data_IF_134441884471
#
_entry.id   IF_134441884471
#
_cell.length_a   1.000
_cell.length_b   1.000
_cell.length_c   1.000
_cell.angle_alpha   90.00
_cell.angle_beta   90.00
_cell.angle_gamma   90.00
#
_symmetry.space_group_name_H-M   'P 1'
#
loop_
_entity.id
_entity.type
_entity.pdbx_description
1 polymer ?
#
# COMPACT_ATOMS: atom_id res chain seq x y z
N UNK A 1 29.44 -22.59 19.86
CA UNK A 1 29.28 -22.41 18.70
C UNK A 1 29.31 -22.88 17.55
N UNK A 2 28.58 -22.45 16.64
CA UNK A 2 28.77 -22.86 14.99
C UNK A 2 30.09 -22.45 14.67
N UNK A 3 31.45 -23.19 14.17
CA UNK A 3 32.82 -22.96 14.01
C UNK A 3 32.86 -22.87 12.38
N UNK A 4 31.78 -23.50 11.71
CA UNK A 4 32.43 -23.02 9.98
C UNK A 4 30.69 -23.18 9.72
N UNK A 5 29.84 -22.15 8.83
CA UNK A 5 28.73 -22.63 8.30
C UNK A 5 28.91 -23.12 6.53
N UNK A 6 28.55 -23.92 6.13
CA UNK A 6 28.51 -24.72 5.03
C UNK A 6 27.95 -23.93 3.83
N UNK A 7 26.81 -23.32 3.89
CA UNK A 7 25.81 -22.55 2.81
C UNK A 7 24.77 -21.88 3.98
N UNK A 8 24.28 -20.84 3.22
CA UNK A 8 23.10 -20.09 3.28
C UNK A 8 22.44 -20.10 2.34
N UNK A 9 20.87 -20.19 2.95
CA UNK A 9 19.77 -20.23 2.02
C UNK A 9 18.96 -18.84 2.25
N UNK A 10 18.64 -18.25 1.17
CA UNK A 10 18.13 -17.03 1.36
C UNK A 10 16.53 -17.31 1.21
N UNK A 11 15.77 -16.98 1.69
CA UNK A 11 14.05 -17.24 1.66
C UNK A 11 13.34 -15.79 1.67
N UNK A 12 12.38 -16.32 0.71
CA UNK A 12 11.22 -14.81 1.26
C UNK A 12 9.93 -15.78 2.14
N UNK A 13 8.86 -14.81 2.19
CA UNK A 13 7.67 -15.49 2.43
C UNK A 13 7.03 -15.92 1.83
N UNK A 14 6.59 -17.05 1.84
CA UNK A 14 5.62 -18.00 0.68
C UNK A 14 4.49 -18.32 1.40
N UNK A 15 3.66 -18.41 0.75
CA UNK A 15 2.25 -18.70 0.87
C UNK A 15 2.69 -20.75 1.93
N UNK A 16 1.81 -20.49 3.15
CA UNK A 16 1.69 -21.65 3.87
C UNK A 16 0.92 -22.78 3.53
N UNK A 17 0.09 -22.38 2.75
CA UNK A 17 -0.90 -23.49 2.24
C UNK A 17 -1.39 -22.62 0.91
N UNK A 18 -2.35 -23.38 0.03
CA UNK A 18 -3.08 -23.22 -1.32
C UNK A 18 -4.21 -22.16 -0.86
N UNK A 19 -4.79 -21.78 0.29
CA UNK A 19 -5.50 -21.47 0.53
C UNK A 19 -5.17 -19.92 1.65
N UNK A 20 -4.12 -19.57 2.02
CA UNK A 20 -3.29 -18.89 2.85
C UNK A 20 -2.93 -17.56 1.47
N UNK A 21 -3.31 -16.47 2.36
CA UNK A 21 -3.50 -15.35 1.31
C UNK A 21 -2.14 -15.35 0.29
N UNK A 22 -1.84 -14.08 -0.73
CA UNK A 22 -0.23 -13.84 -1.16
C UNK A 22 0.44 -13.72 -0.16
N UNK A 23 1.77 -14.02 -0.38
CA UNK A 23 2.65 -13.53 0.51
C UNK A 23 3.63 -12.11 -0.56
N UNK A 24 4.05 -11.80 0.13
CA UNK A 24 5.48 -10.76 -0.24
C UNK A 24 5.45 -10.96 -2.16
N UNK A 25 4.95 -9.86 -2.62
CA UNK A 25 5.36 -10.21 -4.31
C UNK A 25 6.67 -10.19 -4.90
N UNK A 26 6.86 -10.77 -5.63
CA UNK A 26 8.43 -11.42 -5.53
C UNK A 26 9.27 -9.94 -6.12
N UNK A 27 8.51 -9.24 -7.39
CA UNK A 27 9.15 -8.11 -7.44
C UNK A 27 9.46 -6.41 -6.50
N UNK A 28 8.75 -7.27 -5.82
CA UNK A 28 8.77 -5.86 -4.26
C UNK A 28 10.14 -6.27 -3.33
N UNK A 29 10.52 -7.49 -3.42
CA UNK A 29 11.21 -8.41 -2.37
C UNK A 29 12.89 -8.02 -3.30
N UNK A 30 12.61 -7.72 -4.85
CA UNK A 30 13.77 -7.83 -5.33
C UNK A 30 15.03 -6.96 -5.15
N UNK A 31 14.37 -5.80 -4.42
CA UNK A 31 15.46 -5.09 -4.03
C UNK A 31 16.34 -5.26 -2.47
N UNK A 32 15.40 -5.79 -1.63
CA UNK A 32 15.98 -6.35 -0.05
C UNK A 32 16.83 -7.50 -0.28
N UNK A 33 16.46 -8.48 -1.47
CA UNK A 33 17.18 -9.98 -1.74
C UNK A 33 18.44 -9.15 -1.94
N UNK A 34 18.82 -8.09 -3.36
CA UNK A 34 20.08 -7.56 -3.80
C UNK A 34 20.71 -7.18 -2.95
N UNK A 35 19.90 -5.93 -1.40
CA UNK A 35 20.93 -5.95 -0.56
C UNK A 35 21.00 -7.25 0.40
N UNK A 36 20.50 -7.86 0.41
CA UNK A 36 21.12 -9.51 1.46
C UNK A 36 22.06 -9.85 0.57
N UNK A 37 22.12 -9.96 -0.84
CA UNK A 37 23.11 -11.04 -1.43
C UNK A 37 24.69 -9.69 -1.37
N UNK A 38 24.87 -8.71 -1.49
CA UNK A 38 25.39 -7.31 -1.33
C UNK A 38 26.24 -8.07 0.58
N UNK A 39 25.49 -7.78 1.54
CA UNK A 39 25.39 -8.15 2.41
C UNK A 39 26.42 -9.46 2.98
N UNK A 40 25.64 -10.57 1.93
CA UNK A 40 26.32 -12.17 2.35
C UNK A 40 27.79 -12.00 1.34
N UNK A 41 27.92 -11.26 0.54
CA UNK A 41 29.32 -11.26 -0.58
C UNK A 41 30.10 -10.37 0.26
N UNK A 42 30.30 -9.32 0.67
CA UNK A 42 31.02 -7.82 1.93
C UNK A 42 31.06 -8.17 3.62
N UNK A 43 30.26 -8.69 4.00
CA UNK A 43 30.19 -9.18 5.14
C UNK A 43 29.67 -8.11 6.27
N UNK A 44 29.63 -7.28 5.68
CA UNK A 44 29.27 -5.71 6.01
C UNK A 44 28.59 -5.04 4.74
N UNK A 45 26.96 -4.29 5.23
CA UNK A 45 26.52 -3.53 4.34
C UNK A 45 26.87 -1.76 4.07
N UNK A 46 28.39 -1.60 3.59
CA UNK A 46 27.85 -0.23 3.44
C UNK A 46 27.20 0.85 2.79
N UNK A 47 26.63 2.20 3.11
CA UNK A 47 26.43 2.81 2.33
C UNK A 47 26.28 2.97 0.55
N UNK A 48 27.58 2.70 0.49
CA UNK A 48 28.12 3.30 -1.25
C UNK A 48 27.41 1.47 -2.22
N UNK A 49 27.40 0.39 -1.01
CA UNK A 49 26.60 -0.71 -1.36
C UNK A 49 25.23 -0.96 -1.99
N UNK A 50 24.69 -0.03 -1.26
CA UNK A 50 23.16 0.31 -1.25
C UNK A 50 23.18 1.06 -2.47
N UNK A 51 24.00 2.25 -2.90
CA UNK A 51 23.71 3.56 -3.71
C UNK A 51 24.75 2.46 -5.30
N UNK A 52 25.23 1.63 -5.17
CA UNK A 52 25.48 0.97 -6.13
C UNK A 52 24.73 -0.47 -7.00
N UNK A 53 23.64 -0.59 -6.07
CA UNK A 53 22.54 -1.55 -6.11
C UNK A 53 21.72 -0.80 -6.30
N UNK A 54 21.06 0.27 -6.39
CA UNK A 54 20.15 1.66 -6.18
C UNK A 54 20.33 1.92 -7.95
N UNK A 55 21.96 2.15 -8.20
CA UNK A 55 22.45 2.46 -9.59
C UNK A 55 21.86 1.15 -10.65
N UNK A 56 22.48 0.01 -10.23
CA UNK A 56 22.02 -1.45 -10.92
C UNK A 56 20.86 -1.73 -11.28
N UNK A 57 19.81 -1.30 -10.11
CA UNK A 57 18.18 -1.69 -10.40
C UNK A 57 17.79 0.31 -11.00
N UNK A 58 18.71 1.04 -11.17
CA UNK A 58 18.18 2.19 -12.15
C UNK A 58 17.25 3.12 -11.06
N UNK A 59 17.42 2.94 -9.70
CA UNK A 59 16.90 4.44 -8.99
C UNK A 59 17.57 5.30 -8.97
N UNK A 60 16.49 6.57 -8.81
CA UNK A 60 16.81 8.27 -9.17
C UNK A 60 17.55 8.41 -7.18
N UNK A 61 17.08 7.20 -6.51
CA UNK A 61 16.97 7.79 -5.09
C UNK A 61 18.12 6.53 -4.48
N UNK A 62 18.49 6.68 -2.93
CA UNK A 62 19.07 5.09 -2.56
C UNK A 62 17.68 4.22 -2.37
N UNK A 63 18.23 3.42 -2.24
CA UNK A 63 17.27 2.32 -1.89
C UNK A 63 16.31 2.29 -0.75
N UNK A 64 15.21 2.68 -0.61
CA UNK A 64 14.65 2.81 0.97
C UNK A 64 14.39 1.29 0.98
N UNK A 65 15.46 1.34 2.77
CA UNK A 65 15.54 0.44 3.37
C UNK A 65 14.13 0.00 4.61
N UNK A 66 12.97 0.85 4.57
CA UNK A 66 12.18 0.95 5.16
C UNK A 66 11.05 1.53 3.84
N UNK A 67 10.41 1.16 3.31
CA UNK A 67 9.19 1.23 2.62
C UNK A 67 7.70 2.15 3.17
N UNK A 68 7.95 1.70 4.77
CA UNK A 68 7.10 2.52 4.85
C UNK A 68 7.11 3.29 5.68
N UNK A 69 8.57 3.96 5.70
CA UNK A 69 8.65 5.94 6.13
C UNK A 69 9.38 6.32 4.67
N UNK A 70 9.36 5.91 3.26
CA UNK A 70 9.87 6.72 2.57
C UNK A 70 8.87 8.03 1.88
N UNK A 71 9.63 9.10 2.09
CA UNK A 71 8.40 10.08 1.87
C UNK A 71 8.11 10.23 0.53
N UNK A 72 8.63 9.62 -0.48
CA UNK A 72 8.32 9.60 -1.91
C UNK A 72 8.41 8.41 -2.71
N UNK A 73 7.50 8.28 -3.35
CA UNK A 73 8.04 6.92 -4.41
C UNK A 73 9.32 6.74 -5.09
N UNK A 74 9.76 5.86 -4.93
CA UNK A 74 10.95 5.95 -5.65
C UNK A 74 10.96 5.49 -7.16
N UNK A 75 11.71 6.05 -7.86
CA UNK A 75 11.72 5.77 -9.40
C UNK A 75 12.28 4.54 -9.70
N UNK A 76 12.05 3.83 -10.53
CA UNK A 76 13.59 2.74 -10.49
C UNK A 76 12.77 2.28 -12.08
N UNK A 77 13.67 1.41 -12.26
CA UNK A 77 13.67 1.22 -13.87
C UNK A 77 14.04 -0.39 -14.04
N UNK A 78 14.25 -1.30 -13.03
CA UNK A 78 14.54 -3.01 -13.14
C UNK A 78 12.69 -3.83 -13.34
N UNK A 79 13.35 -5.08 -13.77
CA UNK A 79 12.08 -5.83 -14.59
C UNK A 79 11.16 -5.82 -13.23
N UNK A 80 10.01 -6.00 -13.65
CA UNK A 80 8.70 -5.37 -12.21
C UNK A 80 8.82 -4.03 -11.47
N UNK A 81 9.50 -3.24 -11.77
CA UNK A 81 9.45 -1.98 -11.04
C UNK A 81 8.77 -1.42 -11.17
N UNK A 82 7.33 -1.75 -11.90
CA UNK A 82 6.08 -1.27 -11.99
C UNK A 82 5.41 -1.44 -10.75
N UNK A 83 5.55 -2.80 -10.22
CA UNK A 83 4.88 -3.50 -9.23
C UNK A 83 5.73 -3.37 -7.86
N UNK A 84 6.82 -2.86 -7.90
CA UNK A 84 7.82 -2.24 -7.06
C UNK A 84 7.20 -1.04 -6.55
N UNK A 85 7.28 -0.04 -7.21
CA UNK A 85 6.47 1.27 -6.54
C UNK A 85 4.91 1.53 -6.74
N UNK A 86 4.20 0.88 -7.63
CA UNK A 86 2.83 0.29 -7.13
C UNK A 86 2.77 0.29 -5.62
N UNK A 87 3.20 -1.00 -5.34
CA UNK A 87 3.15 -1.50 -3.68
C UNK A 87 2.84 -0.22 -2.96
N UNK A 88 4.25 0.47 -3.00
CA UNK A 88 5.05 1.37 -2.18
C UNK A 88 3.47 2.45 -1.99
N UNK A 89 3.37 2.91 -3.24
CA UNK A 89 2.34 3.70 -3.37
C UNK A 89 0.75 3.19 -2.52
N UNK A 90 0.62 1.79 -2.51
CA UNK A 90 -0.16 0.98 -1.66
C UNK A 90 -0.03 1.39 -0.52
N UNK A 91 1.42 1.00 0.37
CA UNK A 91 1.52 0.93 2.23
C UNK A 91 1.06 2.95 2.16
N UNK A 92 1.59 3.78 1.22
CA UNK A 92 1.24 5.23 1.43
C UNK A 92 -0.37 4.90 1.43
N UNK A 93 -1.37 4.72 0.72
CA UNK A 93 -2.78 4.93 0.47
C UNK A 93 -3.38 4.35 1.80
N UNK A 94 -2.58 2.74 1.99
CA UNK A 94 -3.50 2.16 2.94
C UNK A 94 -3.43 2.97 4.42
N UNK A 95 -1.97 3.66 4.89
CA UNK A 95 -1.56 4.36 5.61
C UNK A 95 -2.84 5.03 5.88
N UNK A 96 -2.73 5.93 5.27
CA UNK A 96 -3.77 7.43 4.51
C UNK A 96 -5.05 6.89 4.82
N UNK A 97 -5.14 5.84 4.52
CA UNK A 97 -7.29 5.07 4.22
C UNK A 97 -7.14 4.97 6.25
N UNK A 98 -6.15 3.70 7.10
CA UNK A 98 -6.34 4.14 8.21
C UNK A 98 -6.23 5.35 8.74
N UNK A 99 -5.74 5.82 8.98
CA UNK A 99 -5.44 7.40 9.42
C UNK A 99 -7.44 8.18 9.69
N UNK A 100 -7.33 8.21 8.16
CA UNK A 100 -8.95 8.46 7.99
C UNK A 100 -9.95 7.91 8.75
N UNK A 101 -9.77 6.87 9.35
CA UNK A 101 -10.95 6.01 10.06
C UNK A 101 -10.58 6.45 11.30
N UNK A 102 -9.64 6.98 11.41
CA UNK A 102 -9.04 7.31 13.18
C UNK A 102 -9.20 8.86 13.67
N UNK A 103 -9.97 9.49 12.63
CA UNK A 103 -10.28 11.00 12.90
C UNK A 103 -11.52 10.82 13.99
N UNK A 104 -11.61 11.54 14.62
CA UNK A 104 -11.83 11.98 15.81
C UNK A 104 -13.61 12.13 15.32
N UNK A 105 -13.42 13.05 13.90
CA UNK A 105 -14.77 12.83 13.10
C UNK A 105 -15.76 12.37 12.69
N UNK A 106 -14.80 11.04 12.44
CA UNK A 106 -15.65 9.66 12.06
C UNK A 106 -16.53 9.16 13.04
N UNK A 107 -15.49 9.02 14.47
CA UNK A 107 -15.69 8.76 16.01
C UNK A 107 -17.06 9.69 16.15
N UNK A 108 -17.26 11.13 16.41
CA UNK A 108 -18.03 11.67 16.84
C UNK A 108 -19.48 12.25 16.18
N UNK A 109 -19.04 12.52 14.74
CA UNK A 109 -20.10 12.95 13.51
C UNK A 109 -20.17 12.43 12.80
N UNK A 110 -19.81 11.14 11.93
CA UNK A 110 -19.81 10.31 11.10
C UNK A 110 -20.33 8.96 11.63
N UNK A 111 -20.66 8.55 13.03
CA UNK A 111 -21.17 7.53 13.61
C UNK A 111 -22.34 6.99 13.39
N UNK A 112 -22.30 5.50 13.31
CA UNK A 112 -23.80 5.10 12.73
C UNK A 112 -24.67 5.87 13.63
N UNK A 113 -24.61 5.67 14.74
CA UNK A 113 -25.94 6.22 15.54
C UNK A 113 -26.37 8.02 14.89
N UNK A 114 -25.28 8.30 15.05
CA UNK A 114 -26.12 9.54 14.20
C UNK A 114 -26.21 10.16 12.97
N UNK A 115 -25.40 9.15 12.06
CA UNK A 115 -26.16 8.79 10.55
C UNK A 115 -27.41 8.21 10.50
N UNK A 116 -27.54 7.28 11.44
CA UNK A 116 -28.92 6.39 11.40
C UNK A 116 -29.96 7.91 12.01
N UNK A 117 -29.84 8.62 12.93
CA UNK A 117 -31.04 9.69 13.67
C UNK A 117 -30.74 10.76 12.54
N UNK A 118 -29.96 11.36 11.93
CA UNK A 118 -29.78 12.26 11.29
C UNK A 118 -29.47 13.45 12.02
N UNK A 119 -28.90 13.16 13.46
CA UNK A 119 -28.36 14.17 14.38
C UNK A 119 -26.94 14.96 13.63
N UNK A 120 -26.59 15.52 12.89
CA UNK A 120 -25.55 15.54 12.23
C UNK A 120 -25.20 17.09 11.97
N UNK A 121 -24.30 18.16 12.05
CA UNK A 121 -24.14 19.43 11.75
C UNK A 121 -23.21 18.98 10.21
N UNK A 122 -23.89 19.13 8.66
CA UNK A 122 -22.95 19.21 7.53
C UNK A 122 -22.01 20.03 7.67
N UNK A 123 -21.48 20.69 8.58
CA UNK A 123 -20.40 21.63 8.68
C UNK A 123 -19.03 20.89 8.82
N UNK A 124 -19.45 20.11 9.86
CA UNK A 124 -18.27 19.02 10.37
C UNK A 124 -17.81 17.56 9.27
N UNK A 125 -19.27 17.59 8.50
CA UNK A 125 -19.43 16.53 7.55
C UNK A 125 -18.16 16.57 6.21
N UNK A 126 -18.77 18.15 5.89
CA UNK A 126 -17.97 18.76 4.58
C UNK A 126 -16.63 18.08 4.29
N UNK A 127 -15.86 18.73 5.40
CA UNK A 127 -14.46 18.01 5.20
C UNK A 127 -14.18 16.79 5.30
N UNK A 128 -14.92 15.93 6.09
CA UNK A 128 -14.34 14.31 5.93
C UNK A 128 -15.06 13.93 4.02
N UNK A 129 -16.22 14.61 3.51
CA UNK A 129 -16.15 13.73 2.10
C UNK A 129 -15.34 14.61 1.32
N UNK A 130 -14.74 15.39 1.38
CA UNK A 130 -13.76 15.86 0.64
C UNK A 130 -12.56 15.06 0.87
N UNK A 131 -11.94 14.82 1.76
CA UNK A 131 -11.29 13.74 2.45
C UNK A 131 -11.20 12.64 1.69
N UNK A 132 -12.44 11.69 2.06
CA UNK A 132 -13.13 10.75 1.81
C UNK A 132 -13.03 10.54 0.09
N UNK A 133 -12.98 11.38 -0.90
CA UNK A 133 -13.22 11.56 -1.90
C UNK A 133 -12.04 11.33 -2.65
N UNK A 134 -11.20 12.26 -2.10
CA UNK A 134 -9.71 12.16 -2.34
C UNK A 134 -9.20 10.79 -2.22
N UNK A 135 -9.54 10.01 -1.21
CA UNK A 135 -8.48 9.18 -0.97
C UNK A 135 -9.27 7.97 -1.83
N UNK A 136 -10.58 7.80 -2.33
CA UNK A 136 -10.82 6.90 -3.16
C UNK A 136 -10.57 6.98 -4.81
N UNK A 137 -10.11 8.62 -4.91
CA UNK A 137 -9.47 8.65 -5.96
C UNK A 137 -8.21 8.28 -5.62
N UNK A 138 -7.57 8.03 -5.18
CA UNK A 138 -6.10 7.15 -5.47
C UNK A 138 -6.26 6.33 -5.27
N UNK A 139 -7.44 5.44 -5.02
CA UNK A 139 -7.61 3.80 -4.90
C UNK A 139 -8.06 3.60 -6.02
N UNK A 140 -8.76 4.13 -6.66
CA UNK A 140 -9.36 3.76 -8.11
C UNK A 140 -8.66 4.30 -9.32
N UNK A 141 -7.32 5.43 -9.15
CA UNK A 141 -5.99 5.70 -9.92
C UNK A 141 -4.83 4.45 -9.88
N UNK A 142 -4.76 3.76 -8.49
CA UNK A 142 -3.99 2.76 -8.41
C UNK A 142 -4.85 1.34 -9.36
N UNK A 143 -6.38 1.17 -9.05
CA UNK A 143 -6.48 0.07 -9.79
C UNK A 143 -6.66 0.04 -11.26
N UNK A 144 -6.28 1.55 -11.74
CA UNK A 144 -6.19 1.27 -13.57
C UNK A 144 -4.58 0.73 -13.45
N UNK A 145 -3.70 1.09 -12.51
CA UNK A 145 -2.61 0.80 -13.23
C UNK A 145 -1.98 -0.59 -12.85
N UNK A 146 -3.07 -1.21 -12.04
CA UNK A 146 -3.06 -2.59 -11.36
C UNK A 146 -2.70 -3.63 -12.62
N UNK A 147 -3.70 -3.54 -13.45
CA UNK A 147 -3.61 -4.17 -14.58
C UNK A 147 -2.47 -4.25 -15.21
N UNK A 148 -1.95 -3.42 -15.64
CA UNK A 148 -0.65 -3.17 -16.86
C UNK A 148 0.43 -3.64 -15.72
N UNK A 149 0.60 -3.68 -14.99
CA UNK A 149 1.49 -3.71 -13.95
C UNK A 149 1.63 -5.26 -13.73
N UNK A 150 0.55 -5.53 -13.57
CA UNK A 150 0.50 -7.39 -12.88
C UNK A 150 0.33 -7.98 -14.10
N UNK A 151 -0.15 -7.98 -15.34
CA UNK A 151 -0.03 -8.29 -16.44
C UNK A 151 1.43 -9.08 -17.20
N UNK A 152 2.50 -8.21 -16.87
CA UNK A 152 3.72 -8.51 -16.87
C UNK A 152 4.54 -9.21 -16.49
N UNK A 153 4.28 -9.70 -15.27
CA UNK A 153 5.12 -10.18 -14.32
C UNK A 153 3.99 -11.24 -13.59
N UNK A 154 3.06 -11.41 -13.40
CA UNK A 154 2.22 -12.55 -12.77
C UNK A 154 1.58 -13.32 -13.67
N UNK A 155 1.32 -14.52 -13.27
CA UNK A 155 0.29 -15.60 -14.18
C UNK A 155 -1.48 -14.75 -13.85
N UNK A 156 -1.67 -15.38 -14.27
CA UNK A 156 -3.52 -15.06 -14.34
C UNK A 156 -4.19 -15.42 -12.81
N UNK A 157 -4.60 -14.30 -12.23
CA UNK A 157 -5.78 -14.75 -11.03
C UNK A 157 -4.86 -14.11 -9.72
N UNK A 158 -3.51 -13.81 -9.88
CA UNK A 158 -2.47 -13.39 -8.55
C UNK A 158 -3.18 -11.35 -9.00
N UNK A 159 -3.76 -11.16 -9.52
CA UNK A 159 -4.37 -9.60 -9.61
C UNK A 159 -5.30 -9.68 -9.13
N UNK A 160 -6.53 -10.28 -9.39
CA UNK A 160 -7.89 -10.80 -8.73
C UNK A 160 -7.56 -10.69 -7.47
N UNK A 161 -6.83 -11.78 -6.73
CA UNK A 161 -6.61 -12.58 -5.55
C UNK A 161 -5.95 -10.96 -4.58
N UNK A 162 -5.31 -10.69 -4.66
CA UNK A 162 -4.79 -9.34 -4.28
C UNK A 162 -5.18 -8.23 -4.23
N UNK A 163 -6.07 -7.91 -5.36
CA UNK A 163 -7.40 -6.94 -5.08
C UNK A 163 -7.89 -6.99 -4.24
N UNK A 164 -8.71 -8.46 -4.42
CA UNK A 164 -9.89 -8.86 -3.01
C UNK A 164 -9.62 -8.96 -1.66
N UNK A 165 -8.00 -9.46 -1.48
CA UNK A 165 -7.53 -9.07 -0.09
C UNK A 165 -6.83 -7.90 0.27
N UNK A 166 -6.34 -7.03 -0.57
CA UNK A 166 -5.83 -5.95 -0.27
C UNK A 166 -6.41 -4.84 -0.46
N UNK A 167 -7.45 -4.66 -1.58
CA UNK A 167 -7.16 -2.96 -2.25
C UNK A 167 -9.02 -3.40 -2.07
N UNK A 168 -9.81 -4.11 -2.21
CA UNK A 168 -11.08 -3.72 -1.74
C UNK A 168 -12.06 -3.96 -1.10
N UNK A 169 -11.38 -4.36 0.50
CA UNK A 169 -11.73 -3.94 1.59
C UNK A 169 -11.53 -2.48 1.96
N UNK A 170 -10.23 -1.82 1.81
CA UNK A 170 -10.22 -0.13 1.93
C UNK A 170 -11.25 0.68 1.07
N UNK A 171 -11.36 0.40 0.07
CA UNK A 171 -12.09 0.61 -1.02
C UNK A 171 -13.67 1.10 -0.81
N UNK A 172 -14.23 -0.42 -0.69
CA UNK A 172 -15.76 -0.51 0.04
C UNK A 172 -15.76 0.17 1.17
N UNK A 173 -15.28 0.46 1.90
CA UNK A 173 -15.28 0.59 3.41
C UNK A 173 -14.93 2.68 3.17
N UNK A 174 -14.58 3.27 2.37
CA UNK A 174 -14.85 4.37 2.05
C UNK A 174 -15.54 4.70 1.17
N UNK A 175 -15.70 3.57 0.30
CA UNK A 175 -16.98 3.80 -0.88
C UNK A 175 -18.56 4.52 0.16
N UNK A 176 -18.95 3.31 1.07
CA UNK A 176 -20.11 3.31 2.06
C UNK A 176 -19.65 4.55 2.95
N UNK A 177 -18.38 4.96 3.02
CA UNK A 177 -18.38 6.20 4.25
C UNK A 177 -18.65 7.86 3.30
N UNK A 178 -18.21 7.47 2.34
CA UNK A 178 -18.33 8.70 1.34
C UNK A 178 -19.78 8.84 0.84
N UNK A 179 -20.22 7.68 0.24
CA UNK A 179 -22.10 8.09 0.26
C UNK A 179 -22.97 8.14 1.64
N UNK A 180 -22.63 7.74 2.39
CA UNK A 180 -23.23 8.09 4.03
C UNK A 180 -22.49 9.91 4.17
N UNK A 181 -21.57 10.42 3.99
CA UNK A 181 -21.67 11.45 4.12
C UNK A 181 -22.13 12.42 3.37
N UNK A 182 -22.06 11.82 1.84
CA UNK A 182 -22.50 13.02 0.70
C UNK A 182 -24.11 12.63 0.86
N UNK A 183 -24.87 11.83 1.57
CA UNK A 183 -26.30 12.07 1.87
C UNK A 183 -26.97 12.94 3.09
N UNK A 184 -25.71 12.76 3.89
CA UNK A 184 -26.15 13.85 5.15
C UNK A 184 -25.78 15.30 4.62
N UNK A 185 -24.94 15.67 4.14
CA UNK A 185 -24.35 16.99 3.21
C UNK A 185 -25.22 17.41 2.43
N UNK A 186 -25.88 16.44 1.51
CA UNK A 186 -27.36 17.30 0.66
C UNK A 186 -28.65 17.46 1.29
N UNK A 187 -28.80 16.89 2.43
CA UNK A 187 -30.04 16.81 3.14
C UNK A 187 -30.38 18.09 3.32
N UNK A 188 -29.29 18.97 3.42
CA UNK A 188 -29.57 20.75 3.93
C UNK A 188 -30.76 21.56 4.27
N UNK A 189 -31.94 20.53 4.46
CA UNK A 189 -33.50 20.99 4.78
C UNK A 189 -34.11 20.81 5.88
N UNK A 190 -33.33 19.70 6.91
CA UNK A 190 -33.99 19.97 8.06
C UNK A 190 -32.81 20.03 9.18
N UNK A 191 -32.85 21.73 9.24
CA UNK A 191 -32.86 22.22 10.79
C UNK A 191 -33.81 23.15 11.38
#
# INVERSE_FOLDING_TARGET
>A
KFKNIRGIALTGWQRYDHFAVLCELFPHGLPSLGLCLKLMQQGVLAPADIDALAKDMKFTTSIPINPFVCANIPVCNFPGSSVYQLMIEFVHAEAACKEFFLLEGMATWMNDYNVERGFINPIHVEPLLIRGQSLLQTFHAMEEKLHSSFADVFVTGVESEWRGVFLSPCVRRLEDAVEKAQRVVSDKHVV
#
